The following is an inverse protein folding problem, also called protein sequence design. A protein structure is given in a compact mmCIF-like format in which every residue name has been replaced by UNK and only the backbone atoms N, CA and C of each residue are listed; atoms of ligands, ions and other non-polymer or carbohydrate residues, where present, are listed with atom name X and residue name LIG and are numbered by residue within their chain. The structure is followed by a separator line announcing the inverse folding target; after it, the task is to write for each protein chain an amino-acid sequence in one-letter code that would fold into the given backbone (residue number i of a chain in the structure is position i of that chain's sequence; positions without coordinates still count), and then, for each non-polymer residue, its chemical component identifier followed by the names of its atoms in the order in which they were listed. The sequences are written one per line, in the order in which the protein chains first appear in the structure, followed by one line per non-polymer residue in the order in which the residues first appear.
data_IF_533969805290
#
_entry.id   IF_533969805290
#
_cell.length_a   1.000
_cell.length_b   1.000
_cell.length_c   1.000
_cell.angle_alpha   90.00
_cell.angle_beta   90.00
_cell.angle_gamma   90.00
#
_symmetry.space_group_name_H-M   'P 1'
#
loop_
_entity.id
_entity.type
_entity.pdbx_description
1 polymer ?
#
# COMPACT_ATOMS: atom_id res chain seq x y z
N UNK A 1 -14.39 -15.10 -4.66
CA UNK A 1 -13.02 -16.11 -4.12
C UNK A 1 -12.62 -15.75 -3.09
N UNK A 2 -11.84 -16.74 -2.05
CA UNK A 2 -11.25 -16.68 -0.92
C UNK A 2 -10.04 -15.76 -0.96
N UNK A 3 -8.81 -15.43 -1.83
CA UNK A 3 -8.21 -14.83 -1.99
C UNK A 3 -8.19 -13.09 -1.99
N UNK A 4 -9.94 -13.04 -2.85
CA UNK A 4 -10.22 -11.37 -3.15
C UNK A 4 -10.92 -10.87 -1.79
N UNK A 5 -11.44 -12.12 -1.31
CA UNK A 5 -11.52 -11.13 0.03
C UNK A 5 -10.38 -11.15 1.43
N UNK A 6 -9.76 -11.88 1.59
CA UNK A 6 -8.70 -11.71 2.02
C UNK A 6 -7.75 -10.58 1.52
N UNK A 7 -7.93 -9.84 0.27
CA UNK A 7 -6.54 -8.54 -0.04
C UNK A 7 -7.70 -7.61 0.42
N UNK A 8 -9.14 -7.48 -0.12
CA UNK A 8 -9.87 -6.27 0.54
C UNK A 8 -10.17 -6.65 2.17
N UNK A 9 -9.63 -7.75 2.80
CA UNK A 9 -9.85 -7.30 4.32
C UNK A 9 -8.25 -6.18 4.90
N UNK A 10 -7.58 -6.82 3.91
CA UNK A 10 -6.16 -6.51 4.07
C UNK A 10 -6.26 -4.90 4.11
N UNK A 11 -6.39 -4.84 2.89
CA UNK A 11 -6.57 -3.46 2.22
C UNK A 11 -7.57 -2.02 3.05
N UNK A 12 -8.58 -2.76 3.47
CA UNK A 12 -9.66 -1.79 4.68
C UNK A 12 -8.95 -1.38 5.87
N UNK A 13 -7.91 -2.57 6.24
CA UNK A 13 -7.38 -2.50 7.46
C UNK A 13 -6.30 -1.56 7.47
N UNK A 14 -5.66 -1.78 6.33
CA UNK A 14 -3.97 -0.96 6.21
C UNK A 14 -4.70 0.62 5.98
N UNK A 15 -5.85 0.92 5.40
CA UNK A 15 -6.57 2.34 5.08
C UNK A 15 -6.96 2.93 6.04
N UNK A 16 -7.71 2.17 7.12
CA UNK A 16 -8.35 2.61 8.16
C UNK A 16 -7.16 2.75 9.29
N UNK A 17 -5.67 1.91 9.59
CA UNK A 17 -4.73 2.47 10.20
C UNK A 17 -4.12 3.46 9.64
N UNK A 18 -3.90 4.26 8.45
CA UNK A 18 -3.44 5.04 7.94
C UNK A 18 -4.17 6.60 7.86
N UNK A 19 -5.41 6.21 8.05
CA UNK A 19 -6.87 7.37 8.06
C UNK A 19 -6.68 7.76 10.10
N UNK A 20 -6.42 6.74 10.92
CA UNK A 20 -6.36 6.70 12.51
C UNK A 20 -5.01 7.84 12.72
N UNK A 21 -4.18 7.50 11.45
CA UNK A 21 -2.82 7.89 12.18
C UNK A 21 -2.27 9.29 11.03
N UNK A 22 -3.36 9.73 10.19
CA UNK A 22 -3.07 11.01 9.29
C UNK A 22 -2.11 10.72 8.81
N UNK A 23 -1.80 9.58 8.00
CA UNK A 23 -1.06 9.48 6.93
C UNK A 23 -1.36 9.12 5.86
N UNK A 24 -1.36 9.96 4.69
CA UNK A 24 -1.55 10.46 3.57
C UNK A 24 -1.11 8.67 2.70
N UNK A 25 -1.97 7.58 2.52
CA UNK A 25 -2.12 7.06 1.45
C UNK A 25 -3.38 6.45 1.13
N UNK A 26 -2.82 5.69 -0.84
CA UNK A 26 -4.00 5.26 -1.44
C UNK A 26 -3.85 3.83 -1.71
N UNK A 27 -4.88 3.47 -1.62
CA UNK A 27 -4.81 1.91 -2.10
C UNK A 27 -5.61 1.39 -3.04
N UNK A 28 -4.86 0.81 -4.28
CA UNK A 28 -5.27 0.26 -5.82
C UNK A 28 -5.33 -1.19 -5.78
N UNK A 29 -6.95 -1.95 -5.71
CA UNK A 29 -6.81 -3.52 -5.77
C UNK A 29 -7.17 -3.90 -6.90
N UNK A 30 -7.29 -5.03 -7.42
CA UNK A 30 -7.92 -5.84 -8.36
C UNK A 30 -7.76 -7.33 -8.11
N UNK A 31 -8.91 -7.73 -7.61
CA UNK A 31 -9.32 -8.89 -7.40
C UNK A 31 -8.77 -9.49 -6.00
N UNK A 32 -7.04 -10.06 -6.27
CA UNK A 32 -6.19 -10.55 -4.76
C UNK A 32 -4.87 -9.27 -4.83
N UNK A 33 -5.09 -9.27 -6.33
CA UNK A 33 -4.00 -8.12 -6.37
C UNK A 33 -4.13 -6.39 -5.47
N UNK A 34 -2.91 -6.29 -5.14
CA UNK A 34 -2.94 -4.38 -4.68
C UNK A 34 -1.70 -3.97 -4.24
N UNK A 35 -1.82 -2.78 -4.54
CA UNK A 35 -0.71 -1.82 -4.52
C UNK A 35 -1.30 -0.80 -3.40
N UNK A 36 0.11 -0.32 -2.57
CA UNK A 36 0.25 0.98 -1.78
C UNK A 36 1.16 2.36 -1.96
N UNK A 37 0.16 3.51 -2.42
CA UNK A 37 1.05 4.54 -2.51
C UNK A 37 0.87 5.56 -1.51
N UNK A 38 2.07 5.79 -0.79
CA UNK A 38 2.22 6.73 -0.05
C UNK A 38 1.97 8.21 -0.32
N UNK A 39 0.70 8.53 -0.67
CA UNK A 39 0.44 10.48 -1.38
C UNK A 39 -0.76 10.84 -0.63
N UNK A 40 -1.24 11.96 -1.09
CA UNK A 40 -2.50 12.62 -0.96
C UNK A 40 -2.90 12.92 -2.02
N UNK A 41 -2.80 12.55 -3.16
CA UNK A 41 -3.08 12.29 -4.60
C UNK A 41 -4.05 11.65 -4.69
N UNK A 42 -4.94 11.62 -6.05
CA UNK A 42 -5.63 10.39 -6.17
C UNK A 42 -5.22 9.82 -7.20
N UNK A 43 -4.95 8.07 -7.44
CA UNK A 43 -3.93 7.01 -8.22
C UNK A 43 -5.04 6.83 -9.47
N UNK A 44 -4.89 7.36 -10.79
CA UNK A 44 -5.25 7.01 -11.71
C UNK A 44 -4.36 7.49 -13.19
N UNK A 45 -2.84 7.58 -12.83
CA UNK A 45 -1.98 7.24 -13.92
C UNK A 45 -0.59 6.80 -13.12
N UNK A 46 0.08 7.15 -13.83
CA UNK A 46 1.92 6.89 -13.63
C UNK A 46 2.27 7.88 -13.03
N UNK A 47 1.75 9.19 -13.45
CA UNK A 47 2.35 10.07 -12.92
C UNK A 47 1.74 10.67 -11.65
N UNK A 48 0.77 10.37 -11.41
CA UNK A 48 0.15 10.20 -10.47
C UNK A 48 0.71 9.37 -8.87
N UNK A 49 1.40 7.87 -9.30
CA UNK A 49 1.88 7.36 -8.91
C UNK A 49 3.65 7.97 -8.24
N UNK A 50 4.08 8.66 -9.05
CA UNK A 50 4.94 9.29 -9.15
C UNK A 50 5.48 10.33 -8.32
N UNK A 51 3.99 10.52 -7.28
CA UNK A 51 3.77 11.70 -6.34
C UNK A 51 4.09 10.85 -4.97
N UNK A 52 4.37 9.59 -4.71
CA UNK A 52 4.46 8.48 -3.35
C UNK A 52 5.83 8.97 -3.27
N UNK A 53 5.43 9.00 -1.54
CA UNK A 53 6.97 9.27 -0.80
C UNK A 53 7.84 7.96 -0.87
N UNK A 54 8.47 8.05 -1.56
CA UNK A 54 8.93 6.50 -2.01
C UNK A 54 10.31 6.15 -0.42
N UNK A 55 10.77 7.04 0.27
CA UNK A 55 11.92 7.22 1.38
C UNK A 55 10.79 6.71 2.51
N UNK A 56 9.62 6.75 2.63
CA UNK A 56 8.65 6.47 3.21
C UNK A 56 8.46 4.84 3.30
N UNK A 57 7.99 4.93 1.78
CA UNK A 57 7.83 3.20 1.99
C UNK A 57 9.05 2.41 2.02
N UNK A 58 10.49 3.04 1.89
CA UNK A 58 11.19 2.47 2.27
C UNK A 58 11.46 2.33 3.74
N UNK A 59 11.19 2.91 4.52
CA UNK A 59 10.85 3.06 6.11
C UNK A 59 9.91 2.09 6.62
N UNK A 60 8.58 2.11 5.59
CA UNK A 60 8.00 0.94 5.89
C UNK A 60 8.23 -0.77 5.71
N UNK A 61 8.68 -0.42 4.50
CA UNK A 61 9.38 -1.84 4.26
C UNK A 61 10.39 -2.46 5.39
N UNK A 62 11.20 -1.40 5.81
CA UNK A 62 12.37 -2.02 6.48
C UNK A 62 11.47 -2.42 8.04
N UNK A 63 10.77 -1.65 8.11
CA UNK A 63 9.81 -1.87 9.60
C UNK A 63 8.88 -3.48 9.56
N UNK A 64 8.69 -3.38 8.46
CA UNK A 64 7.91 -4.87 8.21
C UNK A 64 8.45 -5.98 7.56
N UNK A 65 9.95 -6.02 7.77
CA UNK A 65 10.64 -6.83 7.53
C UNK A 65 11.27 -7.76 8.91
N UNK A 66 11.65 -6.09 9.75
CA UNK A 66 11.76 -6.23 11.52
C UNK A 66 10.81 -6.80 12.00
N UNK A 67 9.33 -7.01 11.56
CA UNK A 67 8.13 -7.81 11.76
C UNK A 67 7.90 -9.09 11.13
N UNK A 68 9.09 -9.72 10.14
CA UNK A 68 8.37 -11.06 9.54
C UNK A 68 7.71 -11.26 8.90
N UNK A 69 7.03 -9.71 8.08
CA UNK A 69 6.29 -9.53 6.77
C UNK A 69 7.37 -9.06 5.43
N UNK A 70 7.21 -10.35 4.94
CA UNK A 70 7.82 -9.73 3.39
C UNK A 70 6.54 -9.33 2.24
N UNK A 71 7.20 -7.95 2.07
CA UNK A 71 5.93 -7.34 0.83
C UNK A 71 7.25 -7.00 -0.08
N UNK A 72 6.74 -6.87 -1.39
CA UNK A 72 7.37 -6.98 -3.04
C UNK A 72 8.27 -5.49 -2.26
N UNK A 73 9.59 -5.32 -2.90
CA UNK A 73 10.84 -4.41 -2.37
C UNK A 73 10.72 -3.05 -3.66
N UNK A 74 9.74 -2.76 -4.23
CA UNK A 74 9.34 -2.01 -4.50
C UNK A 74 7.87 -1.00 -4.38
N UNK A 75 7.44 0.15 -4.15
CA UNK A 75 5.99 0.48 -3.99
C UNK A 75 5.44 0.76 -5.48
N UNK A 76 6.02 0.32 -7.04
CA UNK A 76 5.63 0.36 -7.47
C UNK A 76 4.91 -1.39 -8.20
N UNK A 77 5.36 -2.16 -7.06
CA UNK A 77 4.84 -3.30 -7.50
C UNK A 77 3.61 -3.73 -6.86
N UNK A 78 2.54 -5.11 -7.30
CA UNK A 78 1.84 -5.56 -6.41
C UNK A 78 2.23 -6.53 -6.18
N UNK A 79 1.70 -6.38 -4.88
CA UNK A 79 1.46 -7.82 -3.78
C UNK A 79 0.50 -8.51 -3.96
#
# INVERSE_FOLDING_TARGET
PELERKAHKLCAGLQENTEKLGIAARFTRVGSMFSMFFTDREIVDFQSVKTSDTEFFGRYFNALLDEGVFIAPSQFEAG
#
